data_IF_401836529228
#
_entry.id   IF_401836529228
#
_cell.length_a   1.000
_cell.length_b   1.000
_cell.length_c   1.000
_cell.angle_alpha   90.00
_cell.angle_beta   90.00
_cell.angle_gamma   90.00
#
_symmetry.space_group_name_H-M   'P 1'
#
loop_
_entity.id
_entity.type
_entity.pdbx_description
1 polymer ?
#
# COMPACT_ATOMS: atom_id res chain seq x y z
N UNK A 1 17.99 16.79 -1.42
CA UNK A 1 18.15 17.00 -0.50
C UNK A 1 17.06 18.35 0.04
N UNK A 2 17.61 19.78 -0.83
CA UNK A 2 16.86 21.13 -0.46
C UNK A 2 15.25 20.59 -0.31
N UNK A 3 14.49 20.10 -1.56
CA UNK A 3 13.06 20.38 -1.86
C UNK A 3 12.46 19.34 -0.78
N UNK A 4 12.62 18.34 -0.09
CA UNK A 4 12.47 17.51 0.94
C UNK A 4 12.66 18.49 2.09
N UNK A 5 13.53 18.57 2.64
CA UNK A 5 14.01 20.05 3.84
C UNK A 5 12.68 20.96 3.56
N UNK A 6 12.54 21.81 3.02
CA UNK A 6 11.07 22.68 2.48
C UNK A 6 9.83 21.98 2.50
N UNK A 7 9.56 20.77 2.05
CA UNK A 7 8.25 20.22 2.50
C UNK A 7 8.04 20.06 3.99
N UNK A 8 8.67 19.70 4.74
CA UNK A 8 9.26 19.80 6.19
C UNK A 8 7.96 20.56 6.70
N UNK A 9 8.28 21.81 6.31
CA UNK A 9 7.84 22.74 6.70
C UNK A 9 5.97 23.52 6.44
N UNK A 10 5.72 21.86 5.77
CA UNK A 10 4.02 22.33 5.06
C UNK A 10 3.89 21.17 5.72
N UNK A 11 4.42 19.88 5.73
CA UNK A 11 4.05 18.61 6.51
C UNK A 11 5.09 17.57 7.67
N UNK A 12 4.43 18.31 9.16
CA UNK A 12 5.18 18.36 9.73
C UNK A 12 5.23 16.45 10.06
N UNK A 13 6.58 16.73 10.54
CA UNK A 13 6.83 14.79 11.47
C UNK A 13 5.26 14.24 12.02
N UNK A 14 5.13 15.05 13.10
CA UNK A 14 4.42 15.08 13.75
C UNK A 14 2.71 14.34 13.04
N UNK A 15 2.17 14.57 11.99
CA UNK A 15 0.76 14.65 11.22
C UNK A 15 1.31 13.37 10.42
N UNK A 16 2.07 12.68 10.47
CA UNK A 16 2.39 11.14 9.89
C UNK A 16 1.89 10.28 11.02
N UNK A 17 1.77 10.51 12.43
CA UNK A 17 1.25 9.67 13.04
C UNK A 17 -0.38 9.32 13.10
N UNK A 18 -0.63 10.54 12.53
CA UNK A 18 -2.71 9.95 12.30
C UNK A 18 -2.42 9.45 10.75
N UNK A 19 -3.27 8.38 11.19
CA UNK A 19 -3.81 7.06 10.35
C UNK A 19 -4.47 7.59 9.01
N UNK A 20 -4.82 9.17 8.98
CA UNK A 20 -5.07 9.27 7.56
C UNK A 20 -6.64 8.81 7.05
N UNK A 21 -6.98 8.62 5.84
CA UNK A 21 -8.33 7.81 5.12
C UNK A 21 -8.15 6.43 4.75
N UNK A 22 -9.19 6.41 6.27
CA UNK A 22 -9.40 4.34 6.10
C UNK A 22 -10.20 4.27 5.02
N UNK A 23 -11.08 4.58 4.82
CA UNK A 23 -12.16 4.73 3.81
C UNK A 23 -11.73 4.48 2.55
N UNK A 24 -11.43 3.22 2.30
CA UNK A 24 -11.04 2.44 0.84
C UNK A 24 -11.41 0.69 0.47
N UNK A 25 -11.51 0.54 -0.26
CA UNK A 25 -11.97 -0.98 -0.44
C UNK A 25 -10.49 -1.47 -0.30
N UNK A 26 -10.41 -2.67 -0.11
CA UNK A 26 -8.70 -3.13 -0.24
C UNK A 26 -8.86 -4.25 -1.06
N UNK A 27 -10.32 -4.88 -1.91
CA UNK A 27 -9.74 -5.58 -2.77
C UNK A 27 -9.93 -5.03 -4.06
N UNK A 28 -10.81 -3.51 -4.31
CA UNK A 28 -10.48 -2.95 -5.76
C UNK A 28 -9.10 -2.51 -5.68
N UNK A 29 -8.16 -2.22 -4.37
CA UNK A 29 -6.76 -1.74 -4.60
C UNK A 29 -5.72 -3.14 -4.96
N UNK A 30 -6.23 -4.14 -4.59
CA UNK A 30 -5.51 -5.03 -4.85
C UNK A 30 -5.46 -5.87 -6.70
N UNK A 31 -6.92 -5.33 -6.61
CA UNK A 31 -7.35 -5.67 -8.25
C UNK A 31 -6.81 -4.36 -9.00
N UNK A 32 -6.51 -3.28 -9.02
CA UNK A 32 -5.73 -2.55 -9.86
C UNK A 32 -4.25 -2.44 -9.90
N UNK A 33 -3.58 -2.87 -8.66
CA UNK A 33 -2.25 -3.37 -8.13
C UNK A 33 -1.82 -4.59 -8.81
N UNK A 34 -2.97 -5.18 -9.65
CA UNK A 34 -2.88 -6.54 -10.62
C UNK A 34 -3.26 -6.34 -12.19
N UNK A 35 -3.30 -4.84 -11.75
CA UNK A 35 -3.34 -4.41 -14.14
C UNK A 35 -2.15 -4.90 -14.20
N UNK A 36 -2.16 -5.64 -15.51
CA UNK A 36 -1.31 -5.71 -16.67
C UNK A 36 -0.25 -6.94 -16.01
N UNK A 37 -0.87 -7.30 -15.29
CA UNK A 37 -0.11 -9.43 -14.70
C UNK A 37 -0.66 -10.12 -15.55
N UNK A 38 0.36 -11.03 -15.39
CA UNK A 38 -0.82 -12.59 -16.60
C UNK A 38 -1.59 -12.92 -15.04
N UNK A 39 -2.92 -13.15 -16.27
CA UNK A 39 -3.83 -13.62 -14.95
C UNK A 39 -3.69 -14.96 -14.19
N UNK A 40 -2.97 -15.74 -15.27
CA UNK A 40 -3.13 -17.39 -14.46
C UNK A 40 -2.11 -17.20 -13.45
N UNK A 41 -0.67 -15.85 -12.98
CA UNK A 41 -0.14 -16.18 -11.90
C UNK A 41 -0.88 -15.26 -10.49
N UNK A 42 -2.44 -14.78 -10.60
CA UNK A 42 -2.67 -13.79 -9.78
C UNK A 42 -3.30 -14.17 -8.82
N UNK A 43 -3.72 -15.40 -8.82
CA UNK A 43 -4.26 -16.47 -7.58
C UNK A 43 -3.22 -16.79 -6.63
N UNK A 44 -1.57 -17.33 -7.42
CA UNK A 44 -0.32 -17.42 -6.99
C UNK A 44 0.09 -16.09 -6.23
N UNK A 45 -0.19 -15.17 -6.96
CA UNK A 45 0.09 -13.79 -5.78
C UNK A 45 -0.59 -14.01 -4.48
N UNK A 46 -1.95 -13.67 -5.17
CA UNK A 46 -2.70 -14.06 -3.32
C UNK A 46 -2.57 -15.35 -2.54
N UNK A 47 -2.51 -16.43 -3.08
CA UNK A 47 -1.83 -17.66 -2.23
C UNK A 47 -0.53 -17.15 -1.53
N UNK A 48 0.59 -16.42 -2.04
CA UNK A 48 1.88 -16.15 -0.94
C UNK A 48 1.71 -15.01 -0.21
N UNK A 49 0.44 -14.05 -0.37
CA UNK A 49 0.17 -13.02 0.58
C UNK A 49 -0.49 -13.80 1.79
N UNK A 50 -1.41 -14.76 1.99
CA UNK A 50 -1.96 -15.29 2.66
C UNK A 50 -1.50 -16.15 4.23
N UNK A 51 -0.07 -16.23 3.67
CA UNK A 51 0.63 -17.35 4.14
C UNK A 51 0.76 -16.96 5.83
N UNK A 52 0.87 -15.31 6.02
CA UNK A 52 1.00 -14.96 7.24
C UNK A 52 0.71 -13.47 6.90
N UNK A 53 -0.11 -12.77 8.52
CA UNK A 53 -0.05 -11.63 8.85
C UNK A 53 0.98 -10.32 8.23
N UNK A 54 2.04 -11.18 7.99
CA UNK A 54 3.29 -10.35 7.61
C UNK A 54 3.10 -9.84 6.19
N UNK A 55 3.44 -11.55 5.83
CA UNK A 55 3.27 -11.49 4.15
C UNK A 55 1.82 -10.41 3.46
N UNK A 56 1.39 -10.91 4.43
CA UNK A 56 -0.08 -9.84 3.79
C UNK A 56 -0.11 -8.40 4.10
N UNK A 57 0.49 -8.10 5.29
CA UNK A 57 0.98 -6.77 4.97
C UNK A 57 1.99 -6.32 4.21
N UNK A 58 3.21 -7.11 3.78
CA UNK A 58 4.01 -6.30 2.52
C UNK A 58 3.64 -6.48 1.16
N UNK A 59 2.88 -7.59 1.12
CA UNK A 59 1.99 -7.91 -0.25
C UNK A 59 0.56 -7.06 -0.72
N UNK A 60 0.55 -6.27 0.21
CA UNK A 60 -1.01 -5.42 -0.10
C UNK A 60 -0.26 -3.93 0.16
N UNK A 61 0.92 -3.74 -0.39
CA UNK A 61 1.51 -2.36 0.24
C UNK A 61 0.81 -1.48 -0.17
N UNK A 62 -0.25 -1.59 -1.26
CA UNK A 62 -0.80 -0.56 -2.25
C UNK A 62 -2.42 0.10 -1.21
N UNK A 63 -2.96 -1.06 -0.01
CA UNK A 63 -3.54 -0.53 0.60
C UNK A 63 -2.71 0.07 2.11
N UNK A 64 -1.26 1.02 1.43
CA UNK A 64 -0.73 1.46 2.77
C UNK A 64 -0.02 2.93 2.01
N UNK A 65 -0.54 2.73 0.80
CA UNK A 65 -0.22 4.50 -0.27
C UNK A 65 -0.74 5.95 0.23
#
# INVERSE_FOLDING_TARGET
>A
RARGKALRQKVQRRDHAVIGNVDRDPISLLEESSAGRVSRLIPLRYGRMIASPFTFYRGSAIIQA
#
